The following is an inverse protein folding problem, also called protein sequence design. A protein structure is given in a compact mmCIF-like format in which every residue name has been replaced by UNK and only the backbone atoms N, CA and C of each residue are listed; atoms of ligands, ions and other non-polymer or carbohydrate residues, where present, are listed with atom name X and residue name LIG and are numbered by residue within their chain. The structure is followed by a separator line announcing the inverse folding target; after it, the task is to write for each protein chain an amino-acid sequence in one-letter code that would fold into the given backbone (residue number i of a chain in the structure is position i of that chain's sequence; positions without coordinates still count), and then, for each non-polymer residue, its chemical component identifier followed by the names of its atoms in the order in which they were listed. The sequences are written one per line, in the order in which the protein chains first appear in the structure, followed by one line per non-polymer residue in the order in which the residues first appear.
data_IF_494450149533
#
_entry.id   IF_494450149533
#
_cell.length_a   1.000
_cell.length_b   1.000
_cell.length_c   1.000
_cell.angle_alpha   90.00
_cell.angle_beta   90.00
_cell.angle_gamma   90.00
#
_symmetry.space_group_name_H-M   'P 1'
#
loop_
_entity.id
_entity.type
_entity.pdbx_description
1 polymer ?
#
# COMPACT_ATOMS: atom_id res chain seq x y z
N UNK A 1 -1.37 11.49 30.74
CA UNK A 1 -1.43 11.92 29.75
C UNK A 1 -1.88 11.40 28.43
N UNK A 2 -3.10 11.58 27.85
CA UNK A 2 -3.57 10.62 26.97
C UNK A 2 -3.03 11.06 25.48
N UNK A 3 -2.10 10.43 24.81
CA UNK A 3 -1.83 11.07 22.96
C UNK A 3 -3.50 11.64 22.55
N UNK A 4 -3.71 12.66 22.22
CA UNK A 4 -4.59 12.58 21.55
C UNK A 4 -4.20 12.18 20.14
N UNK A 5 -5.48 11.27 19.97
CA UNK A 5 -5.30 10.56 18.18
C UNK A 5 -5.61 11.31 17.20
N UNK A 6 -3.85 11.90 17.00
CA UNK A 6 -4.21 12.41 15.32
C UNK A 6 -4.54 12.07 13.96
N UNK A 7 -5.44 12.30 13.89
CA UNK A 7 -6.38 11.03 12.57
C UNK A 7 -5.22 11.41 11.00
N UNK A 8 -5.48 10.31 10.32
CA UNK A 8 -4.51 9.88 9.75
C UNK A 8 -4.33 11.14 8.42
N UNK A 9 -3.11 11.00 7.80
CA UNK A 9 -3.63 11.95 6.71
C UNK A 9 -4.46 11.99 5.51
N UNK A 10 -4.86 12.77 5.06
CA UNK A 10 -5.78 12.87 3.76
C UNK A 10 -5.03 12.13 2.94
N UNK A 11 -5.51 11.15 1.96
CA UNK A 11 -4.86 10.24 1.05
C UNK A 11 -5.68 10.97 -0.06
N UNK A 12 -5.02 11.00 -1.41
CA UNK A 12 -5.96 11.52 -2.58
C UNK A 12 -5.22 10.36 -2.96
N UNK A 13 -5.76 9.58 -4.45
CA UNK A 13 -5.22 8.45 -4.98
C UNK A 13 -6.00 8.92 -6.19
N UNK A 14 -4.86 8.96 -7.36
CA UNK A 14 -5.49 8.90 -9.12
C UNK A 14 -6.10 7.45 -9.25
N UNK A 15 -7.55 7.94 -10.10
CA UNK A 15 -8.40 7.22 -10.49
C UNK A 15 -7.21 5.92 -11.47
N UNK A 16 -6.73 6.55 -12.23
CA UNK A 16 -6.23 5.33 -12.74
C UNK A 16 -5.08 4.84 -11.91
N UNK A 17 -4.54 4.55 -10.72
CA UNK A 17 -4.08 3.79 -9.46
C UNK A 17 -5.27 3.15 -8.77
N UNK A 18 -6.49 3.68 -8.73
CA UNK A 18 -7.51 2.62 -8.38
C UNK A 18 -8.05 1.91 -9.22
N UNK A 19 -7.78 1.84 -10.64
CA UNK A 19 -8.26 1.00 -11.46
C UNK A 19 -7.23 -0.14 -11.25
N UNK A 20 -5.89 -0.11 -11.73
CA UNK A 20 -4.98 -0.71 -11.66
C UNK A 20 -4.89 -1.65 -10.51
N UNK A 21 -5.39 -0.88 -9.43
CA UNK A 21 -5.32 -1.71 -8.11
C UNK A 21 -5.99 -3.05 -8.20
N UNK A 22 -7.38 -2.62 -8.07
CA UNK A 22 -8.99 -2.90 -8.37
C UNK A 22 -8.66 -4.32 -9.62
N UNK A 23 -7.98 -3.98 -10.79
CA UNK A 23 -7.98 -4.64 -11.86
C UNK A 23 -7.33 -5.96 -11.55
N UNK A 24 -6.25 -6.02 -10.73
CA UNK A 24 -5.27 -6.45 -10.37
C UNK A 24 -5.58 -7.70 -9.06
N UNK A 25 -6.46 -7.13 -8.14
CA UNK A 25 -7.16 -8.17 -7.69
C UNK A 25 -8.42 -8.45 -8.13
N UNK A 26 -9.23 -8.20 -9.15
CA UNK A 26 -9.71 -8.83 -9.74
C UNK A 26 -9.33 -10.26 -10.89
N UNK A 27 -7.91 -10.02 -11.55
CA UNK A 27 -7.53 -11.06 -12.43
C UNK A 27 -6.89 -11.94 -11.58
N UNK A 28 -6.73 -11.91 -10.29
CA UNK A 28 -6.20 -13.32 -9.08
C UNK A 28 -7.35 -14.46 -8.61
N UNK A 29 -8.31 -13.64 -8.62
CA UNK A 29 -9.75 -13.90 -8.03
C UNK A 29 -9.43 -15.25 -7.73
N UNK A 30 -9.25 -16.32 -6.75
CA UNK A 30 -10.04 -16.45 -5.66
C UNK A 30 -8.69 -16.06 -4.68
N UNK A 31 -7.64 -15.81 -4.89
CA UNK A 31 -6.72 -15.25 -4.20
C UNK A 31 -6.07 -14.09 -3.77
N UNK A 32 -5.79 -13.66 -2.75
CA UNK A 32 -5.38 -12.44 -2.43
C UNK A 32 -4.08 -12.26 -3.01
N UNK A 33 -4.19 -10.61 -3.31
CA UNK A 33 -2.82 -10.29 -4.26
C UNK A 33 -2.12 -9.03 -3.50
N UNK A 34 -0.70 -8.23 -3.58
CA UNK A 34 -0.31 -7.57 -2.83
C UNK A 34 0.56 -6.78 -3.70
N UNK A 35 1.05 -5.50 -3.02
CA UNK A 35 1.57 -4.46 -3.90
C UNK A 35 2.15 -3.09 -3.04
N UNK A 36 2.46 -2.18 -4.30
CA UNK A 36 3.27 -0.89 -3.54
C UNK A 36 2.06 0.23 -4.13
N UNK A 37 2.12 1.03 -2.76
CA UNK A 37 1.39 2.51 -3.58
C UNK A 37 2.53 3.62 -3.96
N UNK A 38 2.71 4.06 -4.84
CA UNK A 38 3.55 5.16 -5.40
C UNK A 38 2.90 6.31 -5.28
N UNK A 39 3.67 7.31 -4.88
CA UNK A 39 3.47 8.89 -4.81
C UNK A 39 4.47 9.50 -4.18
N UNK A 40 3.87 10.64 -3.37
CA UNK A 40 4.62 11.51 -2.25
C UNK A 40 4.00 12.18 -1.64
N UNK A 41 4.57 12.09 0.01
CA UNK A 41 3.72 13.17 1.13
C UNK A 41 4.37 14.76 0.81
N UNK A 42 3.16 15.68 0.93
CA UNK A 42 2.87 17.15 0.37
C UNK A 42 2.71 17.82 1.43
N UNK A 43 3.01 19.21 2.06
CA UNK A 43 2.36 19.72 3.24
C UNK A 43 2.29 20.74 2.27
N UNK A 44 0.97 21.45 2.28
CA UNK A 44 0.07 22.44 2.07
C UNK A 44 -0.59 23.22 3.30
N UNK A 45 -0.39 24.92 3.80
CA UNK A 45 -0.85 25.08 4.89
C UNK A 45 -1.25 24.65 6.05
N UNK A 46 0.26 23.66 6.47
CA UNK A 46 0.61 22.98 7.31
C UNK A 46 0.03 21.92 7.61
N UNK A 47 -1.07 21.86 6.87
CA UNK A 47 -1.57 20.19 6.44
C UNK A 47 -0.85 19.27 5.68
N UNK A 48 -0.35 18.23 6.13
CA UNK A 48 0.19 17.25 5.73
C UNK A 48 -0.67 16.10 4.47
N UNK A 49 -0.88 15.82 3.39
CA UNK A 49 -1.50 15.23 2.77
C UNK A 49 -0.82 13.69 2.00
N UNK A 50 -1.18 13.02 1.47
CA UNK A 50 -0.41 11.85 0.67
C UNK A 50 -1.14 11.74 -0.86
N UNK A 51 -0.15 11.95 -1.48
CA UNK A 51 -0.93 11.49 -2.96
C UNK A 51 -0.38 10.30 -3.84
N UNK A 52 -1.19 9.30 -4.39
CA UNK A 52 -1.07 7.99 -4.77
C UNK A 52 -0.84 8.87 -5.95
N UNK A 53 0.30 7.84 -6.79
CA UNK A 53 -0.06 8.42 -8.42
C UNK A 53 0.41 7.75 -9.02
N UNK A 54 0.77 6.14 -8.62
CA UNK A 54 1.41 4.95 -9.07
C UNK A 54 0.57 3.60 -8.15
N UNK A 55 1.27 2.24 -8.98
CA UNK A 55 1.39 1.50 -8.44
C UNK A 55 2.65 -0.04 -9.10
N UNK A 56 2.96 -0.50 -8.29
CA UNK A 56 3.53 -1.78 -8.78
C UNK A 56 3.25 -2.99 -7.86
N UNK A 57 3.00 -3.86 -8.85
CA UNK A 57 2.14 -4.94 -8.38
C UNK A 57 3.27 -6.15 -7.74
N UNK A 58 3.05 -6.23 -6.64
CA UNK A 58 4.41 -6.84 -6.09
C UNK A 58 3.86 -8.60 -6.06
N UNK A 59 4.54 -9.44 -5.97
CA UNK A 59 5.11 -10.93 -6.04
C UNK A 59 4.06 -11.34 -4.19
N UNK A 60 3.14 -11.78 -4.21
CA UNK A 60 2.71 -12.60 -3.22
C UNK A 60 3.63 -13.86 -3.12
N UNK A 61 3.81 -14.61 -1.61
CA UNK A 61 3.97 -15.57 -1.18
C UNK A 61 2.49 -15.56 -0.35
N UNK A 62 2.01 -16.69 -1.31
CA UNK A 62 0.59 -16.88 -0.93
C UNK A 62 0.71 -17.94 0.57
N UNK A 63 0.27 -17.59 1.55
CA UNK A 63 -0.43 -18.82 2.45
C UNK A 63 -1.80 -18.73 2.43
N UNK A 64 -1.93 -19.70 2.62
CA UNK A 64 -4.33 -19.99 2.35
C UNK A 64 -5.02 -18.76 3.28
N UNK A 65 -4.12 -18.20 4.38
CA UNK A 65 -4.66 -17.14 5.17
C UNK A 65 -3.77 -16.19 5.49
N UNK A 66 -3.21 -15.59 4.85
CA UNK A 66 -2.03 -14.59 5.07
C UNK A 66 -1.25 -14.15 3.62
N UNK A 67 -1.02 -13.05 3.10
CA UNK A 67 -0.25 -12.27 2.37
C UNK A 67 0.81 -11.79 3.03
N UNK A 68 2.17 -12.06 2.77
CA UNK A 68 3.62 -11.60 3.58
C UNK A 68 3.99 -11.57 2.10
N UNK A 69 5.15 -10.24 2.37
CA UNK A 69 5.82 -10.10 0.97
C UNK A 69 6.85 -10.73 0.80
N UNK A 70 7.41 -11.23 -0.22
CA UNK A 70 8.24 -12.24 -0.74
C UNK A 70 9.50 -11.80 -0.12
N UNK A 71 10.73 -11.71 0.27
CA UNK A 71 12.30 -11.04 1.39
C UNK A 71 12.47 -10.68 -0.43
N UNK A 72 12.46 -11.06 -1.14
CA UNK A 72 13.01 -10.65 -2.47
C UNK A 72 11.96 -9.61 -3.47
N UNK A 73 11.29 -9.38 -3.26
CA UNK A 73 10.01 -8.39 -3.63
C UNK A 73 10.58 -7.19 -3.12
N UNK A 74 10.63 -6.94 -1.96
CA UNK A 74 11.17 -5.16 -2.08
C UNK A 74 12.36 -4.61 -3.27
N UNK A 75 13.20 -5.75 -2.79
CA UNK A 75 14.18 -5.31 -3.97
C UNK A 75 14.19 -5.28 -5.54
N UNK A 76 13.16 -6.04 -6.08
CA UNK A 76 12.93 -5.80 -7.66
C UNK A 76 12.02 -4.68 -7.22
N UNK A 77 11.27 -4.17 -6.25
CA UNK A 77 10.31 -3.01 -6.78
C UNK A 77 11.36 -1.72 -6.40
N UNK A 78 12.04 -1.92 -5.50
CA UNK A 78 13.24 -0.94 -5.35
C UNK A 78 13.86 -0.56 -7.00
N UNK A 79 14.33 -1.49 -7.71
CA UNK A 79 14.55 -1.24 -8.79
C UNK A 79 13.57 -0.80 -10.01
N UNK A 80 12.49 -1.31 -9.77
CA UNK A 80 11.51 -0.62 -10.65
C UNK A 80 11.17 0.48 -10.50
N UNK A 81 11.23 1.05 -9.19
CA UNK A 81 11.00 2.25 -9.26
C UNK A 81 11.95 2.92 -9.40
N UNK A 82 13.35 2.68 -9.20
CA UNK A 82 14.24 3.88 -9.65
C UNK A 82 14.55 3.69 -11.08
N UNK A 83 13.78 2.77 -12.19
CA UNK A 83 13.96 2.73 -13.29
C UNK A 83 13.06 3.03 -14.41
N UNK A 84 11.74 2.89 -13.63
CA UNK A 84 10.45 3.67 -13.81
C UNK A 84 9.76 4.45 -13.74
N UNK A 85 10.12 5.08 -12.09
CA UNK A 85 9.45 5.88 -11.14
C UNK A 85 10.59 6.84 -10.46
N UNK A 86 11.41 7.41 -11.09
CA UNK A 86 12.76 8.16 -10.33
C UNK A 86 12.04 9.30 -9.50
N UNK A 87 11.03 9.46 -9.74
CA UNK A 87 9.97 10.66 -9.47
C UNK A 87 9.87 10.79 -7.88
N UNK A 88 9.20 9.77 -7.75
CA UNK A 88 8.25 8.97 -6.97
C UNK A 88 9.10 8.19 -5.49
N UNK A 89 8.34 8.39 -4.65
CA UNK A 89 8.69 7.35 -3.55
C UNK A 89 7.34 6.25 -3.17
N UNK A 90 7.58 4.63 -2.49
CA UNK A 90 6.76 3.98 -1.99
C UNK A 90 5.89 4.94 -0.76
N UNK A 91 4.94 5.34 -0.85
CA UNK A 91 4.16 6.19 0.23
C UNK A 91 2.95 4.77 1.03
N UNK A 92 2.97 3.88 0.23
CA UNK A 92 2.21 2.59 1.12
C UNK A 92 1.96 1.05 0.51
N UNK A 93 1.13 0.63 0.92
CA UNK A 93 1.27 -0.66 0.35
C UNK A 93 -0.82 -0.93 -0.06
N UNK A 94 -0.36 -2.04 -0.89
CA UNK A 94 -2.27 -2.52 -1.11
C UNK A 94 -2.46 -3.87 -1.07
N UNK A 95 -3.54 -4.70 -0.41
CA UNK A 95 -4.03 -6.04 -0.28
C UNK A 95 -5.42 -6.40 -1.04
N UNK A 96 -5.71 -7.49 -0.91
CA UNK A 96 -7.31 -7.56 -1.57
C UNK A 96 -7.45 -8.68 -0.26
N UNK A 97 -9.04 -8.55 -0.17
CA UNK A 97 -9.47 -9.45 0.68
C UNK A 97 -10.93 -10.27 0.01
N UNK A 98 -10.67 -11.36 -0.93
CA UNK A 98 -11.92 -11.42 -1.52
C UNK A 98 -12.87 -11.96 -0.80
N UNK A 99 -13.88 -11.24 -0.50
CA UNK A 99 -15.28 -12.27 0.04
C UNK A 99 -15.26 -11.92 1.56
N UNK A 100 -14.16 -11.03 2.55
CA UNK A 100 -14.18 -10.69 3.52
C UNK A 100 -13.93 -9.43 3.77
N UNK A 101 -14.21 -8.61 3.02
CA UNK A 101 -14.52 -6.86 3.14
C UNK A 101 -13.41 -6.48 3.68
N UNK A 102 -13.57 -4.40 3.57
CA UNK A 102 -12.26 -4.17 3.81
C UNK A 102 -11.55 -3.65 5.43
N UNK A 103 -10.74 -4.82 5.85
CA UNK A 103 -10.34 -4.26 7.46
C UNK A 103 -8.82 -5.14 7.43
N UNK A 104 -8.55 -4.60 8.19
CA UNK A 104 -6.67 -4.59 8.54
C UNK A 104 -6.82 -5.86 9.40
N UNK A 105 -6.05 -7.06 9.34
CA UNK A 105 -6.12 -8.28 10.26
C UNK A 105 -4.89 -7.72 11.31
N UNK A 106 -4.79 -8.36 12.33
CA UNK A 106 -3.49 -8.51 13.17
C UNK A 106 -2.50 -8.55 12.68
N UNK A 107 -2.58 -9.37 11.28
CA UNK A 107 -0.86 -9.87 10.28
C UNK A 107 -0.93 -8.44 9.83
N UNK A 108 -1.72 -7.79 9.06
CA UNK A 108 -1.77 -6.62 7.95
C UNK A 108 -1.63 -5.30 8.94
N UNK A 109 -1.79 -5.54 10.23
CA UNK A 109 -1.36 -4.47 11.21
C UNK A 109 0.36 -4.36 11.43
N UNK A 110 0.83 -5.67 12.23
CA UNK A 110 1.58 -6.03 12.40
C UNK A 110 2.89 -6.09 11.08
N UNK A 111 2.99 -6.13 9.71
CA UNK A 111 3.72 -5.97 8.90
C UNK A 111 3.82 -4.54 8.45
N UNK A 112 2.09 -3.58 8.40
CA UNK A 112 2.82 -2.14 8.59
C UNK A 112 3.12 -1.99 9.18
N UNK A 113 2.82 -2.23 10.35
CA UNK A 113 4.02 -1.40 11.16
C UNK A 113 5.50 -1.76 11.56
N UNK A 114 5.60 -2.45 11.17
CA UNK A 114 7.28 -3.16 11.07
C UNK A 114 7.58 -3.00 9.24
N UNK A 115 7.02 -2.67 8.23
CA UNK A 115 7.49 -2.10 7.20
C UNK A 115 7.62 -0.86 6.63
N UNK A 116 6.41 -0.43 6.98
CA UNK A 116 5.79 1.09 6.81
C UNK A 116 6.03 1.77 7.80
N UNK A 117 7.00 2.41 8.22
CA UNK A 117 7.19 2.95 9.81
C UNK A 117 6.82 4.58 9.73
N UNK A 118 6.68 5.11 8.33
CA UNK A 118 7.08 6.58 8.26
C UNK A 118 4.93 7.24 8.82
N UNK A 119 4.56 8.25 9.71
CA UNK A 119 3.25 8.85 9.85
C UNK A 119 2.55 8.60 8.74
N UNK A 120 2.62 9.11 7.32
CA UNK A 120 2.55 9.05 6.28
C UNK A 120 2.02 8.02 5.50
N UNK A 121 2.65 6.53 5.69
CA UNK A 121 2.76 5.86 5.01
C UNK A 121 1.23 5.14 5.12
N UNK A 122 0.42 4.59 3.95
CA UNK A 122 -1.13 4.19 3.84
C UNK A 122 -1.04 2.65 3.49
N UNK A 123 -2.20 1.80 4.11
CA UNK A 123 -2.59 0.31 3.82
C UNK A 123 -4.19 0.89 3.16
N UNK A 124 -4.01 0.50 1.99
CA UNK A 124 -5.54 0.21 1.23
C UNK A 124 -5.42 -1.40 1.63
N UNK A 125 -6.86 -1.12 1.29
CA UNK A 125 -7.67 -3.12 1.02
C UNK A 125 -8.52 -3.09 -0.01
N UNK A 126 -8.67 -3.58 -1.03
CA UNK A 126 -9.30 -3.73 -2.04
C UNK A 126 -10.11 -5.02 -2.15
#
# INVERSE_FOLDING_TARGET
MCAEERPGYPVYIDLEVLLDVTRHALEELPREVIGFLLGRAYTWNGETYVHVTGSIRGRSIASETSVAFAPDSLAEVAESLRRDHPDKEIVGWYHSHPGYGCFLSPTDITSHKSCFAMPHHVALVV
#
